data_IF_448488358153
#
_entry.id   IF_448488358153
#
_cell.length_a   1.000
_cell.length_b   1.000
_cell.length_c   1.000
_cell.angle_alpha   90.00
_cell.angle_beta   90.00
_cell.angle_gamma   90.00
#
_symmetry.space_group_name_H-M   'P 1'
#
loop_
_entity.id
_entity.type
_entity.pdbx_description
1 polymer ?
#
# COMPACT_ATOMS: atom_id res chain seq x y z
N UNK A 1 4.86 77.16 -32.88
CA UNK A 1 5.07 75.75 -33.28
C UNK A 1 3.71 74.68 -32.75
N UNK A 2 2.62 74.92 -33.27
CA UNK A 2 1.25 74.40 -33.01
C UNK A 2 1.90 72.81 -32.83
N UNK A 3 1.78 71.88 -31.70
CA UNK A 3 1.89 70.26 -31.76
C UNK A 3 0.74 69.93 -32.78
N UNK A 4 0.87 69.70 -33.80
CA UNK A 4 -0.40 68.81 -34.41
C UNK A 4 -0.92 67.98 -34.02
N UNK A 5 -2.50 67.99 -33.37
CA UNK A 5 -3.21 67.13 -32.25
C UNK A 5 -3.18 65.73 -32.95
N UNK A 6 -3.35 65.73 -34.15
CA UNK A 6 -3.14 64.00 -34.63
C UNK A 6 -1.67 63.43 -34.21
N UNK A 7 -0.55 63.64 -34.10
CA UNK A 7 0.56 63.01 -33.89
C UNK A 7 0.39 62.63 -32.20
N UNK A 8 -0.85 63.13 -31.18
CA UNK A 8 -0.76 62.32 -30.05
C UNK A 8 -1.42 61.13 -30.03
N UNK A 9 -2.37 61.06 -31.04
CA UNK A 9 -2.86 59.66 -30.79
C UNK A 9 -2.06 59.00 -30.85
N UNK A 10 -1.07 58.54 -31.68
CA UNK A 10 -0.34 57.14 -31.09
C UNK A 10 0.26 57.07 -30.12
N UNK A 11 1.03 57.86 -29.11
CA UNK A 11 1.24 57.90 -27.49
C UNK A 11 0.04 58.17 -26.82
N UNK A 12 -1.26 58.42 -27.06
CA UNK A 12 -2.04 58.11 -26.12
C UNK A 12 -2.31 56.63 -26.41
N UNK A 13 -2.53 55.48 -27.32
CA UNK A 13 -2.80 54.78 -27.45
C UNK A 13 -1.65 53.61 -27.08
N UNK A 14 -0.62 53.97 -27.68
CA UNK A 14 0.80 53.42 -26.63
C UNK A 14 0.66 53.53 -24.82
N UNK A 15 0.12 54.72 -24.49
CA UNK A 15 -0.16 54.92 -23.04
C UNK A 15 -1.35 53.58 -22.51
N UNK A 16 -2.34 53.45 -23.77
CA UNK A 16 -3.31 52.89 -23.06
C UNK A 16 -3.19 51.48 -23.00
N UNK A 17 -2.01 50.90 -24.31
CA UNK A 17 -2.08 49.79 -24.20
C UNK A 17 -0.89 49.25 -23.20
N UNK A 18 0.25 50.40 -22.53
CA UNK A 18 1.44 50.09 -21.52
C UNK A 18 0.68 49.55 -20.33
N UNK A 19 -0.68 50.65 -20.05
CA UNK A 19 -1.48 50.65 -18.93
C UNK A 19 -2.16 49.65 -18.78
N UNK A 20 -2.69 48.80 -19.79
CA UNK A 20 -3.84 47.88 -19.94
C UNK A 20 -2.63 46.72 -19.76
N UNK A 21 -1.51 46.65 -20.19
CA UNK A 21 -0.57 45.57 -20.00
C UNK A 21 -0.04 45.60 -18.50
N UNK A 22 0.28 46.29 -18.24
CA UNK A 22 0.79 46.20 -16.64
C UNK A 22 -0.66 46.33 -15.17
N UNK A 23 -1.50 46.76 -15.75
CA UNK A 23 -3.08 46.31 -15.05
C UNK A 23 -3.48 44.79 -15.21
N UNK A 24 -3.56 44.87 -16.58
CA UNK A 24 -3.43 42.73 -16.82
C UNK A 24 -2.43 42.08 -16.50
N UNK A 25 -1.00 42.45 -16.00
CA UNK A 25 -0.40 41.61 -15.36
C UNK A 25 -0.33 41.68 -13.97
N UNK A 26 -0.98 42.75 -13.55
CA UNK A 26 -1.44 43.00 -11.97
C UNK A 26 -2.40 42.03 -11.68
N UNK A 27 -3.39 42.07 -12.24
CA UNK A 27 -4.49 41.00 -12.07
C UNK A 27 -4.39 39.79 -12.13
N UNK A 28 -3.74 39.64 -13.11
CA UNK A 28 -3.33 37.97 -13.39
C UNK A 28 -2.62 37.39 -13.16
N UNK A 29 -1.21 38.07 -12.04
CA UNK A 29 -0.51 38.06 -11.18
C UNK A 29 -1.76 37.85 -10.10
N UNK A 30 -2.25 36.48 -9.93
CA UNK A 30 -3.08 36.08 -8.91
C UNK A 30 -1.98 35.11 -8.03
N UNK A 31 -1.52 35.84 -6.87
CA UNK A 31 -0.63 35.28 -6.24
C UNK A 31 0.30 34.03 -6.67
N UNK A 32 1.34 34.54 -7.00
CA UNK A 32 2.25 33.12 -7.09
C UNK A 32 2.28 32.74 -5.39
N UNK A 33 1.62 31.56 -5.05
CA UNK A 33 2.26 31.21 -3.66
C UNK A 33 3.35 30.83 -3.61
N UNK A 34 4.02 31.40 -2.31
CA UNK A 34 5.34 30.87 -2.71
C UNK A 34 5.67 29.85 -2.63
N UNK A 35 5.82 28.80 -3.74
CA UNK A 35 5.98 27.06 -3.82
C UNK A 35 7.08 27.15 -3.21
N UNK A 36 7.02 27.08 -1.66
CA UNK A 36 8.31 26.66 -0.91
C UNK A 36 7.64 25.87 0.68
N UNK A 37 6.81 24.93 0.22
CA UNK A 37 6.64 23.90 0.69
C UNK A 37 6.56 22.64 -0.08
N UNK A 38 7.74 22.12 -0.20
CA UNK A 38 7.48 20.58 -1.06
C UNK A 38 5.87 20.07 -0.68
N UNK A 39 5.35 19.90 -1.57
CA UNK A 39 4.20 19.06 -1.02
C UNK A 39 4.48 17.60 -0.71
N UNK A 40 4.95 17.52 0.43
CA UNK A 40 4.83 16.41 1.05
C UNK A 40 3.81 15.62 1.97
N UNK A 41 2.70 16.07 1.77
CA UNK A 41 1.52 15.46 1.86
C UNK A 41 0.81 14.96 0.89
N UNK A 42 -0.10 13.79 0.91
CA UNK A 42 -0.76 13.04 0.24
C UNK A 42 -1.49 14.02 -0.68
N UNK A 43 -1.33 13.75 -2.13
CA UNK A 43 -2.16 14.07 -3.09
C UNK A 43 -4.03 13.53 -3.06
N UNK A 44 -3.94 12.23 -2.61
CA UNK A 44 -5.09 11.39 -3.15
C UNK A 44 -5.30 10.82 -1.79
N UNK A 45 -6.88 11.25 -0.95
CA UNK A 45 -7.60 10.22 0.27
C UNK A 45 -7.99 9.98 0.09
N UNK A 46 -8.48 8.67 0.60
CA UNK A 46 -9.88 7.79 0.46
C UNK A 46 -9.98 6.92 1.71
N UNK A 47 -11.62 6.80 2.20
CA UNK A 47 -11.72 6.32 3.87
C UNK A 47 -13.01 5.52 3.25
N UNK A 48 -13.09 4.48 4.24
CA UNK A 48 -13.45 3.42 4.26
C UNK A 48 -13.28 2.34 3.01
N UNK A 49 -12.21 2.59 2.36
CA UNK A 49 -11.53 1.87 1.03
C UNK A 49 -11.89 0.21 0.78
N UNK A 50 -12.52 0.05 -0.83
CA UNK A 50 -12.55 -1.39 -0.88
C UNK A 50 -12.23 -1.50 -1.98
N UNK A 51 -10.80 -2.43 -2.54
CA UNK A 51 -10.12 -2.21 -3.49
C UNK A 51 -10.96 -3.95 -4.09
N UNK A 52 -11.43 -4.16 -5.25
CA UNK A 52 -11.34 -5.89 -5.83
C UNK A 52 -10.37 -5.91 -7.09
N UNK A 53 -9.51 -6.79 -6.94
CA UNK A 53 -8.77 -7.61 -7.93
C UNK A 53 -9.27 -9.02 -8.43
N UNK A 54 -9.08 -8.65 -10.09
CA UNK A 54 -9.36 -9.52 -10.33
C UNK A 54 -8.52 -10.41 -11.84
N UNK A 55 -8.27 -11.49 -11.70
CA UNK A 55 -7.31 -12.15 -12.83
C UNK A 55 -7.97 -12.08 -14.48
N UNK A 56 -7.20 -12.59 -14.98
CA UNK A 56 -7.36 -12.90 -16.89
C UNK A 56 -8.44 -13.40 -17.29
N UNK A 57 -9.29 -14.48 -16.35
CA UNK A 57 -10.18 -14.82 -16.01
C UNK A 57 -11.36 -14.09 -15.98
N UNK A 58 -11.34 -12.91 -15.56
CA UNK A 58 -12.65 -12.10 -15.04
C UNK A 58 -13.05 -12.18 -13.02
N UNK A 59 -12.50 -13.96 -12.88
CA UNK A 59 -12.33 -14.03 -11.32
C UNK A 59 -11.82 -13.07 -10.19
N UNK A 60 -12.32 -12.93 -9.41
CA UNK A 60 -11.66 -12.24 -8.23
C UNK A 60 -10.63 -12.83 -7.77
N UNK A 61 -9.28 -12.31 -8.06
CA UNK A 61 -8.44 -13.06 -6.87
C UNK A 61 -8.11 -12.58 -5.12
N UNK A 62 -8.50 -11.60 -5.01
CA UNK A 62 -8.44 -10.89 -3.89
C UNK A 62 -9.23 -9.31 -3.60
N UNK A 63 -9.43 -9.35 -2.31
CA UNK A 63 -10.10 -7.80 -1.98
C UNK A 63 -9.84 -7.32 -0.79
N UNK A 64 -9.31 -6.00 -0.77
CA UNK A 64 -8.49 -5.21 0.26
C UNK A 64 -9.51 -3.91 0.85
N UNK A 65 -9.69 -4.36 2.15
CA UNK A 65 -10.54 -3.34 2.32
C UNK A 65 -9.32 -2.44 3.64
N UNK A 66 -9.39 -1.09 3.57
CA UNK A 66 -8.70 -0.25 4.23
C UNK A 66 -9.08 0.66 5.24
N UNK A 67 -9.38 1.18 6.52
CA UNK A 67 -10.15 2.74 7.01
C UNK A 67 -9.75 4.13 6.09
N UNK A 68 -8.46 3.99 6.09
CA UNK A 68 -7.74 5.11 5.18
C UNK A 68 -7.03 4.40 4.49
N UNK A 69 -6.99 5.32 2.98
CA UNK A 69 -5.80 5.32 2.10
C UNK A 69 -5.28 6.40 1.57
N UNK A 70 -3.46 7.06 1.37
CA UNK A 70 -2.94 7.74 1.41
C UNK A 70 -1.94 7.66 0.09
N UNK A 71 -2.20 8.31 -1.29
CA UNK A 71 -0.82 8.49 -2.02
C UNK A 71 -0.08 9.47 -1.50
N UNK A 72 1.37 9.22 -1.80
CA UNK A 72 2.27 10.67 -1.53
C UNK A 72 3.12 10.52 -2.82
N UNK A 73 2.97 11.70 -3.94
CA UNK A 73 3.17 11.64 -4.90
C UNK A 73 4.94 11.89 -5.29
N UNK A 74 5.66 12.20 -3.96
CA UNK A 74 6.72 12.19 -4.25
C UNK A 74 7.63 10.92 -4.72
N UNK A 75 6.98 9.76 -3.48
CA UNK A 75 7.50 8.46 -3.16
C UNK A 75 6.98 7.66 -4.04
N UNK A 76 5.61 7.47 -4.59
CA UNK A 76 4.70 7.14 -5.28
C UNK A 76 3.93 5.86 -4.46
N UNK A 77 4.24 5.93 -2.94
CA UNK A 77 4.02 4.89 -2.03
C UNK A 77 2.47 5.63 -1.80
N UNK A 78 1.97 3.96 -1.78
CA UNK A 78 0.21 4.37 -1.11
C UNK A 78 -0.17 3.57 0.53
N UNK A 79 0.19 4.44 0.79
CA UNK A 79 -0.10 4.15 2.74
C UNK A 79 -1.80 3.60 2.59
N UNK A 80 -1.94 2.37 3.29
CA UNK A 80 -3.04 1.99 4.00
C UNK A 80 -3.48 1.68 5.53
N UNK A 81 -4.17 2.33 6.06
CA UNK A 81 -4.75 2.32 7.38
C UNK A 81 -5.41 1.24 7.87
N UNK A 82 -4.91 0.20 8.89
CA UNK A 82 -5.82 -0.87 9.11
C UNK A 82 -6.60 -1.78 8.11
N UNK A 83 -5.35 -2.04 7.29
CA UNK A 83 -5.75 -2.83 6.10
C UNK A 83 -5.81 -4.09 6.12
N UNK A 84 -7.05 -5.11 5.46
CA UNK A 84 -7.57 -6.30 5.58
C UNK A 84 -7.36 -6.46 4.38
N UNK A 85 -6.65 -7.63 3.97
CA UNK A 85 -6.15 -8.53 2.51
C UNK A 85 -7.17 -9.71 2.57
N UNK A 86 -7.80 -9.80 2.08
CA UNK A 86 -8.56 -11.25 1.83
C UNK A 86 -8.04 -11.95 0.13
N UNK A 87 -7.64 -12.80 -0.08
CA UNK A 87 -7.33 -13.55 -1.38
C UNK A 87 -7.52 -14.54 -1.25
N UNK A 88 -8.68 -14.88 -2.74
CA UNK A 88 -9.20 -16.34 -3.23
C UNK A 88 -8.30 -16.65 -3.98
N UNK A 89 -7.40 -17.96 -3.52
CA UNK A 89 -7.01 -19.14 -4.54
C UNK A 89 -8.07 -20.12 -5.06
N UNK A 90 -7.57 -21.09 -5.87
CA UNK A 90 -8.50 -22.36 -6.28
C UNK A 90 -9.30 -22.78 -5.09
N UNK A 91 -8.87 -22.85 -4.09
CA UNK A 91 -9.25 -24.00 -3.01
C UNK A 91 -8.74 -23.59 -1.87
N UNK A 92 -8.10 -22.39 -1.66
CA UNK A 92 -7.62 -21.91 -0.09
C UNK A 92 -7.73 -20.68 -0.55
N UNK A 93 -8.58 -19.68 0.88
CA UNK A 93 -8.63 -18.66 1.47
C UNK A 93 -7.10 -18.14 2.34
N UNK A 94 -6.93 -16.93 1.92
CA UNK A 94 -5.89 -16.44 2.77
C UNK A 94 -6.17 -15.27 3.18
N UNK A 95 -6.37 -14.64 4.65
CA UNK A 95 -6.74 -13.47 5.45
C UNK A 95 -5.22 -12.54 5.79
N UNK A 96 -4.76 -11.45 5.38
CA UNK A 96 -3.96 -11.18 5.74
C UNK A 96 -4.28 -9.60 6.68
N UNK A 97 -3.94 -9.34 8.01
CA UNK A 97 -4.33 -7.87 8.45
C UNK A 97 -3.09 -7.60 9.29
N UNK A 98 -3.01 -5.75 8.87
CA UNK A 98 -2.08 -5.39 9.99
C UNK A 98 -2.20 -4.12 10.42
N UNK A 99 -1.73 -3.23 11.19
CA UNK A 99 -1.98 -1.70 11.26
C UNK A 99 -1.53 -0.90 10.28
N UNK A 100 -0.57 -0.80 9.50
CA UNK A 100 -0.26 0.24 8.50
C UNK A 100 -0.18 -1.28 7.08
N UNK A 101 -0.04 -0.51 6.35
CA UNK A 101 0.92 -1.25 4.94
C UNK A 101 1.34 0.12 3.65
N UNK A 102 2.70 0.64 3.32
CA UNK A 102 3.59 0.81 2.29
C UNK A 102 3.28 0.22 1.06
N UNK A 103 2.84 0.34 0.52
CA UNK A 103 2.52 -0.02 -1.23
C UNK A 103 3.63 0.50 -2.09
N UNK A 104 4.17 -0.03 -2.61
CA UNK A 104 5.69 0.60 -3.45
C UNK A 104 4.48 0.88 -5.14
N UNK A 105 5.24 1.58 -5.71
CA UNK A 105 4.86 1.98 -6.96
C UNK A 105 4.19 0.73 -7.80
N UNK A 106 3.66 0.64 -8.96
CA UNK A 106 2.95 -0.65 -9.56
C UNK A 106 2.85 -1.85 -8.69
N UNK A 107 2.94 -1.62 -7.15
CA UNK A 107 2.37 -2.84 -6.19
C UNK A 107 3.15 -3.93 -6.16
N UNK A 108 4.37 -3.82 -6.85
CA UNK A 108 5.38 -4.98 -6.80
C UNK A 108 5.80 -4.96 -5.38
N UNK A 109 5.54 -4.74 -4.49
CA UNK A 109 6.16 -4.76 -2.88
C UNK A 109 5.11 -4.10 -1.60
N UNK A 110 4.98 -4.77 -1.02
CA UNK A 110 3.89 -4.51 0.05
C UNK A 110 4.28 -4.79 1.46
N UNK A 111 4.60 -3.48 1.65
CA UNK A 111 5.18 -3.33 3.60
C UNK A 111 3.96 -3.39 4.31
N UNK A 112 3.85 -4.79 4.99
CA UNK A 112 2.85 -4.42 6.17
C UNK A 112 3.62 -4.08 7.42
N UNK A 113 3.25 -3.78 8.49
CA UNK A 113 4.03 -3.05 9.85
C UNK A 113 2.70 -2.92 10.75
N UNK A 114 2.74 -3.74 11.86
CA UNK A 114 2.45 -3.24 13.09
C UNK A 114 1.13 -4.46 13.13
N UNK A 115 1.08 -5.86 14.05
CA UNK A 115 0.57 -6.76 14.59
C UNK A 115 0.09 -7.35 13.02
N UNK A 116 0.85 -7.60 12.33
CA UNK A 116 0.74 -7.99 11.11
C UNK A 116 0.17 -9.57 11.59
N UNK A 117 -0.95 -10.29 10.72
CA UNK A 117 -1.45 -11.84 11.03
C UNK A 117 -2.21 -12.03 10.05
N UNK A 118 -1.46 -13.24 9.65
CA UNK A 118 -1.69 -14.00 8.34
C UNK A 118 -2.78 -14.62 8.79
N UNK A 119 -3.76 -15.62 8.55
CA UNK A 119 -4.77 -16.50 8.57
C UNK A 119 -4.85 -17.11 7.65
N UNK A 120 -4.71 -18.61 7.40
CA UNK A 120 -5.52 -19.87 6.38
C UNK A 120 -6.30 -20.52 6.95
N UNK A 121 -7.46 -20.46 6.84
CA UNK A 121 -8.64 -21.48 7.41
C UNK A 121 -7.80 -23.15 6.63
N UNK A 122 -8.43 -23.95 8.03
CA UNK A 122 -7.95 -25.56 7.32
C UNK A 122 -9.28 -25.66 6.57
N UNK A 123 -8.86 -26.60 5.66
CA UNK A 123 -9.56 -27.78 4.88
C UNK A 123 -9.76 -29.10 4.51
N UNK A 124 -11.02 -29.50 4.28
CA UNK A 124 -10.84 -31.11 4.29
C UNK A 124 -9.22 -31.90 4.47
N UNK A 125 -8.19 -31.18 3.30
CA UNK A 125 -7.23 -31.78 3.48
C UNK A 125 -5.59 -31.20 4.12
N UNK A 126 -6.28 -29.76 4.51
CA UNK A 126 -4.89 -29.08 5.02
C UNK A 126 -5.40 -28.56 6.64
N UNK A 127 -4.72 -28.24 7.56
CA UNK A 127 -4.80 -28.34 8.77
C UNK A 127 -4.93 -26.52 8.71
N UNK A 128 -5.62 -25.65 9.51
CA UNK A 128 -5.46 -24.50 9.53
C UNK A 128 -4.00 -23.89 9.97
N UNK A 129 -3.29 -22.41 9.49
CA UNK A 129 -2.30 -21.87 9.53
C UNK A 129 -2.58 -20.64 10.07
N UNK A 130 -1.93 -20.57 11.13
CA UNK A 130 -1.32 -19.02 11.66
C UNK A 130 -0.30 -18.44 11.46
N UNK A 131 -0.09 -17.35 11.02
CA UNK A 131 1.42 -16.61 10.90
C UNK A 131 1.08 -15.00 11.80
N UNK A 132 1.92 -14.79 13.31
CA UNK A 132 1.44 -13.74 13.83
C UNK A 132 3.14 -13.09 13.79
N UNK A 133 3.47 -11.54 13.45
CA UNK A 133 4.62 -11.22 13.54
C UNK A 133 4.79 -9.72 13.36
N UNK A 134 5.33 -8.62 13.57
CA UNK A 134 5.62 -7.43 14.03
C UNK A 134 5.42 -6.62 12.44
N UNK A 135 6.43 -7.14 11.76
CA UNK A 135 6.60 -6.84 9.94
C UNK A 135 6.23 -7.83 9.02
N UNK A 136 5.84 -7.49 8.01
CA UNK A 136 5.81 -8.94 6.80
C UNK A 136 5.81 -7.61 5.47
N UNK A 137 7.18 -8.20 4.71
CA UNK A 137 6.97 -7.89 2.99
C UNK A 137 6.53 -8.41 2.18
N UNK A 138 5.41 -8.07 1.19
CA UNK A 138 5.44 -9.36 0.15
C UNK A 138 5.58 -8.59 -0.99
N UNK A 139 6.09 -9.87 -1.83
CA UNK A 139 6.17 -9.49 -2.96
C UNK A 139 4.71 -10.29 -4.17
N UNK A 140 3.72 -9.73 -4.40
CA UNK A 140 2.63 -10.53 -5.13
C UNK A 140 3.15 -11.37 -6.34
N UNK A 141 3.59 -10.68 -7.16
CA UNK A 141 4.42 -11.22 -8.31
C UNK A 141 5.20 -11.87 -8.24
N UNK A 142 6.00 -11.99 -7.92
CA UNK A 142 7.08 -13.00 -7.23
C UNK A 142 6.53 -14.02 -6.32
N UNK A 143 5.04 -14.20 -5.24
CA UNK A 143 4.79 -14.87 -4.85
C UNK A 143 5.21 -15.35 -3.74
N UNK A 144 6.39 -14.40 -3.18
CA UNK A 144 7.28 -14.14 -1.58
C UNK A 144 6.56 -13.24 -0.64
N UNK A 145 7.13 -14.16 0.46
CA UNK A 145 7.13 -13.13 1.69
C UNK A 145 8.64 -13.49 2.57
N UNK A 146 8.38 -12.15 3.33
CA UNK A 146 9.62 -12.29 4.21
C UNK A 146 9.06 -11.59 5.32
N UNK A 147 9.82 -11.68 6.72
CA UNK A 147 10.00 -10.83 7.32
C UNK A 147 11.47 -11.49 8.43
N UNK A 148 11.90 -10.30 8.83
CA UNK A 148 13.17 -10.14 9.91
C UNK A 148 12.56 -10.33 11.49
N UNK A 149 11.29 -9.95 11.12
CA UNK A 149 10.40 -10.19 12.85
C UNK A 149 10.14 -10.89 13.43
N UNK A 150 10.50 -11.28 14.73
CA UNK A 150 10.02 -12.54 15.51
C UNK A 150 9.12 -13.11 14.89
N UNK A 151 8.49 -14.55 14.45
CA UNK A 151 7.12 -15.14 13.92
C UNK A 151 6.51 -15.99 15.10
N UNK A 152 5.56 -16.38 14.93
CA UNK A 152 5.22 -17.22 15.83
C UNK A 152 3.90 -17.99 14.59
N UNK A 153 4.12 -19.19 14.46
CA UNK A 153 3.42 -20.20 13.22
C UNK A 153 2.83 -21.13 14.32
N UNK A 154 1.29 -21.08 13.90
CA UNK A 154 0.20 -21.75 14.34
C UNK A 154 -0.22 -23.22 13.38
N UNK A 155 0.03 -23.95 13.31
CA UNK A 155 -0.61 -24.96 12.48
C UNK A 155 -1.32 -26.20 12.89
N UNK A 156 -2.80 -26.11 12.67
CA UNK A 156 -3.47 -26.91 13.79
C UNK A 156 -3.06 -27.16 15.19
N UNK A 157 -2.44 -27.79 15.80
CA UNK A 157 -2.07 -27.95 17.11
C UNK A 157 -0.58 -27.61 17.37
N UNK A 158 0.06 -27.54 16.70
CA UNK A 158 1.61 -27.62 16.36
C UNK A 158 2.01 -25.61 16.50
N UNK A 159 2.84 -25.55 17.26
CA UNK A 159 3.09 -24.25 16.86
C UNK A 159 4.98 -23.96 17.24
N UNK A 160 4.92 -23.32 16.16
CA UNK A 160 6.37 -23.01 15.77
C UNK A 160 6.67 -21.55 16.31
N UNK A 161 8.10 -21.59 16.85
CA UNK A 161 8.33 -20.11 16.54
C UNK A 161 10.18 -19.71 16.02
N UNK A 162 10.01 -18.74 15.36
CA UNK A 162 11.43 -18.27 14.84
C UNK A 162 11.84 -16.66 14.82
N UNK A 163 13.12 -16.34 14.87
CA UNK A 163 13.59 -15.09 14.46
C UNK A 163 13.12 -14.29 12.92
N UNK A 164 12.85 -15.02 12.05
CA UNK A 164 12.75 -14.35 11.15
C UNK A 164 12.12 -15.58 10.30
N UNK A 165 11.03 -15.23 9.26
CA UNK A 165 10.65 -15.94 8.12
C UNK A 165 10.82 -16.03 6.90
N UNK A 166 11.05 -16.34 5.69
CA UNK A 166 10.95 -16.79 4.51
C UNK A 166 9.74 -17.29 3.87
N UNK A 167 8.98 -16.88 2.72
CA UNK A 167 7.90 -18.06 2.34
C UNK A 167 8.04 -17.83 1.04
N UNK A 168 7.46 -18.98 0.16
CA UNK A 168 7.33 -18.86 -1.18
C UNK A 168 5.82 -19.49 -1.47
N UNK A 169 5.41 -19.34 -2.54
CA UNK A 169 4.46 -19.94 -3.30
C UNK A 169 3.08 -19.20 -2.29
N UNK A 170 3.28 -18.00 -1.69
CA UNK A 170 2.28 -17.12 -1.12
C UNK A 170 1.37 -18.15 0.15
N UNK A 171 1.97 -19.48 0.32
CA UNK A 171 2.61 -19.17 1.46
C UNK A 171 2.10 -21.05 1.98
N UNK A 172 2.78 -21.61 0.96
CA UNK A 172 2.81 -23.22 0.91
C UNK A 172 4.27 -23.57 1.80
N UNK A 173 5.69 -22.64 1.03
CA UNK A 173 6.91 -23.24 1.79
C UNK A 173 7.37 -22.21 2.55
N UNK A 174 7.52 -22.45 3.86
CA UNK A 174 8.05 -21.73 4.99
C UNK A 174 9.51 -22.45 5.79
N UNK A 175 9.87 -21.19 5.51
CA UNK A 175 11.87 -21.11 5.95
C UNK A 175 11.49 -20.32 7.01
N UNK A 176 12.23 -20.89 8.26
CA UNK A 176 11.72 -20.55 9.55
C UNK A 176 13.43 -20.34 9.48
N UNK A 177 14.03 -18.64 10.03
CA UNK A 177 15.24 -18.48 9.93
C UNK A 177 15.61 -17.91 11.47
N UNK A 178 16.80 -18.42 12.01
CA UNK A 178 17.46 -18.06 12.93
C UNK A 178 17.19 -19.32 14.25
N UNK A 179 17.30 -18.90 15.63
CA UNK A 179 16.55 -19.84 16.45
C UNK A 179 15.37 -20.36 16.75
N UNK A 180 15.19 -21.42 15.95
CA UNK A 180 14.07 -21.93 15.54
C UNK A 180 13.25 -22.99 17.36
N UNK A 181 12.25 -22.72 17.70
CA UNK A 181 11.48 -23.97 18.75
C UNK A 181 10.15 -24.25 18.62
N UNK A 182 10.20 -25.55 18.55
CA UNK A 182 8.62 -26.11 18.03
C UNK A 182 7.65 -27.30 19.30
N UNK A 183 6.83 -26.38 19.30
CA UNK A 183 6.11 -27.28 20.53
C UNK A 183 5.25 -28.15 19.68
N UNK A 184 5.58 -29.14 19.69
CA UNK A 184 4.37 -30.47 19.14
C UNK A 184 3.57 -31.20 19.99
N UNK A 185 2.16 -31.38 20.15
CA UNK A 185 1.66 -31.85 21.27
C UNK A 185 1.66 -33.23 20.77
N UNK A 186 1.43 -34.51 21.73
CA UNK A 186 1.95 -35.76 21.71
C UNK A 186 1.49 -36.33 20.73
N UNK A 187 1.70 -36.94 19.64
CA UNK A 187 0.52 -37.61 18.81
C UNK A 187 0.46 -39.04 19.32
N UNK A 188 -1.11 -38.89 19.45
CA UNK A 188 -2.06 -39.70 20.34
C UNK A 188 -1.82 -40.90 19.52
N UNK A 189 -0.99 -42.16 19.62
CA UNK A 189 -0.72 -43.69 19.10
C UNK A 189 -2.46 -44.16 19.27
N UNK A 190 -2.84 -44.04 18.00
CA UNK A 190 -4.23 -44.92 18.62
C UNK A 190 -4.04 -46.48 18.40
N UNK A 191 -4.44 -47.64 18.91
CA UNK A 191 -4.23 -48.48 19.15
C UNK A 191 -4.05 -49.24 17.69
N UNK A 192 -3.06 -50.15 17.61
CA UNK A 192 -3.22 -50.72 16.31
C UNK A 192 -4.28 -51.96 16.87
N UNK A 193 -4.94 -52.21 16.01
CA UNK A 193 -5.79 -52.88 15.62
C UNK A 193 -5.86 -53.94 14.72
#
# INVERSE_FOLDING_TARGET
MLIDTWRLYPILALAALAGGSVWLERVTRADDPVTQGEQTGPDFVAEGTRVLGFGATGAQRYELLAERLEHFPVSEVTRLHQPRLHMQGEDSETLITARSADVSPGGEQVDLSGEVKVRRPGTADALPLTLDSETLTVWPDAHRAQTDSPVLLTRGSGKASAQGMRADNLFGTLELIGEVKTHMPPRRQGPSS
#
